data_IF_834064086878
#
_entry.id   IF_834064086878
#
_cell.length_a   1.000
_cell.length_b   1.000
_cell.length_c   1.000
_cell.angle_alpha   90.00
_cell.angle_beta   90.00
_cell.angle_gamma   90.00
#
_symmetry.space_group_name_H-M   'P 1'
#
loop_
_entity.id
_entity.type
_entity.pdbx_description
1 polymer ?
#
# COMPACT_ATOMS: atom_id res chain seq x y z
N UNK A 1 -7.74 10.08 3.62
CA UNK A 1 -9.08 10.74 2.55
C UNK A 1 -9.32 10.67 1.24
N UNK A 2 -8.08 12.10 1.24
CA UNK A 2 -8.21 13.02 0.07
C UNK A 2 -7.83 11.89 -1.20
N UNK A 3 -6.10 11.51 -0.24
CA UNK A 3 -5.34 10.32 -1.16
C UNK A 3 -6.21 9.17 -1.77
N UNK A 4 -6.89 8.73 -0.72
CA UNK A 4 -7.82 7.35 -1.03
C UNK A 4 -9.30 7.76 -1.84
N UNK A 5 -9.44 9.28 -1.96
CA UNK A 5 -10.27 9.21 -2.57
C UNK A 5 -10.36 9.82 -4.40
N UNK A 6 -8.73 10.41 -4.70
CA UNK A 6 -8.29 9.91 -6.19
C UNK A 6 -7.69 8.80 -6.61
N UNK A 7 -7.31 7.92 -5.73
CA UNK A 7 -6.89 6.72 -5.44
C UNK A 7 -7.89 4.78 -6.06
N UNK A 8 -9.20 5.51 -5.14
CA UNK A 8 -10.31 4.75 -5.62
C UNK A 8 -11.59 5.24 -5.47
N UNK A 9 -11.61 6.13 -6.11
CA UNK A 9 -12.29 6.73 -6.47
C UNK A 9 -13.76 7.37 -5.35
N UNK A 10 -13.49 6.78 -4.18
CA UNK A 10 -14.12 7.08 -3.11
C UNK A 10 -14.02 7.49 -2.00
N UNK A 11 -15.14 8.07 -1.29
CA UNK A 11 -13.80 8.37 0.40
C UNK A 11 -14.49 7.51 1.27
N UNK A 12 -13.79 7.23 2.44
CA UNK A 12 -14.21 6.25 3.26
C UNK A 12 -14.78 7.23 4.57
N UNK A 13 -15.76 6.32 4.91
CA UNK A 13 -16.36 6.61 6.51
C UNK A 13 -15.06 6.37 7.68
N UNK A 14 -15.03 7.49 8.40
CA UNK A 14 -14.24 7.44 9.68
C UNK A 14 -14.10 5.69 10.40
N UNK A 15 -15.83 5.75 10.94
CA UNK A 15 -15.51 4.35 11.34
C UNK A 15 -14.89 2.45 10.55
N UNK A 16 -15.14 3.17 9.15
CA UNK A 16 -14.46 1.64 8.02
C UNK A 16 -13.19 1.22 9.06
N UNK A 17 -13.88 -0.05 9.44
CA UNK A 17 -12.86 -0.68 9.66
C UNK A 17 -12.12 -1.28 8.65
N UNK A 18 -11.89 -1.35 7.32
CA UNK A 18 -11.15 -1.22 6.35
C UNK A 18 -9.93 0.00 5.95
N UNK A 19 -10.69 0.43 6.03
CA UNK A 19 -9.87 2.08 6.22
C UNK A 19 -9.18 2.35 7.35
N UNK A 20 -9.70 1.96 8.26
CA UNK A 20 -8.93 1.87 9.63
C UNK A 20 -7.69 1.02 9.86
N UNK A 21 -8.10 -0.11 9.81
CA UNK A 21 -6.74 -1.02 9.36
C UNK A 21 -5.63 -0.76 7.89
N UNK A 22 -5.93 0.13 7.21
CA UNK A 22 -5.06 0.24 5.80
C UNK A 22 -4.38 1.39 6.95
N UNK A 23 -4.86 2.59 7.31
CA UNK A 23 -4.20 3.55 7.96
C UNK A 23 -3.70 3.06 9.26
N UNK A 24 -3.82 2.25 9.99
CA UNK A 24 -2.63 1.16 11.32
C UNK A 24 -1.82 0.63 9.91
N UNK A 25 -2.10 -0.17 9.40
CA UNK A 25 -0.47 -0.67 8.27
C UNK A 25 -0.16 0.69 8.13
N UNK A 26 -0.16 1.60 7.54
CA UNK A 26 0.57 2.84 7.21
C UNK A 26 1.00 3.11 8.21
N UNK A 27 0.85 3.65 9.39
CA UNK A 27 1.26 4.18 10.63
C UNK A 27 2.39 3.21 11.14
N UNK A 28 1.98 2.37 11.19
CA UNK A 28 2.88 0.99 12.16
C UNK A 28 4.25 1.22 11.31
N UNK A 29 3.96 0.79 9.57
CA UNK A 29 4.98 1.11 8.69
C UNK A 29 6.02 2.36 8.73
N UNK A 30 5.54 3.34 9.07
CA UNK A 30 6.66 4.51 9.18
C UNK A 30 7.06 4.47 10.27
N UNK A 31 6.16 4.25 11.44
CA UNK A 31 6.88 3.95 12.91
C UNK A 31 8.02 2.77 12.59
N UNK A 32 7.89 1.40 12.14
CA UNK A 32 8.96 0.52 12.01
C UNK A 32 10.18 1.09 11.04
N UNK A 33 10.27 1.68 9.99
CA UNK A 33 11.36 2.37 8.88
C UNK A 33 11.43 3.37 9.69
N UNK A 34 11.25 4.31 11.23
CA UNK A 34 11.94 5.21 11.75
C UNK A 34 12.40 5.00 12.97
N UNK A 35 12.40 3.66 13.00
CA UNK A 35 13.27 3.18 13.90
C UNK A 35 15.17 3.22 13.76
N UNK A 36 15.93 3.45 14.48
CA UNK A 36 17.77 3.11 14.86
C UNK A 36 17.75 1.72 13.93
N UNK A 37 17.02 0.52 14.14
CA UNK A 37 17.40 -0.34 13.49
C UNK A 37 17.24 -0.34 12.27
N UNK A 38 15.94 0.39 11.96
CA UNK A 38 15.79 0.22 10.02
C UNK A 38 16.61 1.20 9.80
N UNK A 39 17.21 2.12 10.03
CA UNK A 39 18.32 3.22 9.65
C UNK A 39 19.87 2.46 9.22
N UNK A 40 19.86 1.52 10.36
CA UNK A 40 21.15 0.62 10.44
C UNK A 40 20.57 -0.42 9.00
N UNK A 41 19.47 -1.18 9.06
CA UNK A 41 19.55 -2.44 8.09
C UNK A 41 19.64 -1.07 6.55
N UNK A 42 19.30 -0.04 6.50
CA UNK A 42 19.45 1.02 4.70
C UNK A 42 20.83 1.41 4.67
N UNK A 43 21.56 1.03 5.68
CA UNK A 43 23.00 1.41 5.58
C UNK A 43 23.77 -0.02 5.20
N UNK A 44 23.43 -0.88 6.16
CA UNK A 44 23.59 -2.14 6.22
C UNK A 44 23.26 -3.66 5.46
N UNK A 45 22.62 -2.95 4.16
CA UNK A 45 21.20 -4.16 3.58
C UNK A 45 22.25 -5.51 3.41
N UNK A 46 22.92 -5.28 2.57
CA UNK A 46 23.86 -6.51 1.94
C UNK A 46 24.39 -7.27 2.68
N UNK A 47 24.62 -6.75 4.47
CA UNK A 47 25.31 -7.96 5.12
C UNK A 47 23.69 -8.20 6.03
N UNK A 48 23.43 -7.40 6.22
CA UNK A 48 22.25 -7.45 7.43
C UNK A 48 20.92 -8.44 6.64
N UNK A 49 20.63 -8.30 5.39
CA UNK A 49 19.41 -9.04 4.92
C UNK A 49 19.91 -10.48 5.13
N UNK A 50 21.16 -11.07 5.23
CA UNK A 50 21.01 -12.66 5.80
C UNK A 50 20.94 -12.83 6.97
N UNK A 51 20.89 -12.10 8.42
CA UNK A 51 20.24 -12.09 9.35
C UNK A 51 19.22 -12.10 10.30
N UNK A 52 18.64 -13.06 11.02
CA UNK A 52 17.36 -12.55 11.67
C UNK A 52 17.28 -11.76 11.90
N UNK A 53 16.56 -10.43 11.75
CA UNK A 53 16.35 -9.46 12.73
C UNK A 53 14.55 -8.80 12.14
N UNK A 54 14.70 -7.39 13.23
CA UNK A 54 13.46 -6.78 13.22
C UNK A 54 13.05 -6.11 11.48
N UNK A 55 14.48 -6.11 11.13
CA UNK A 55 14.04 -5.59 9.28
C UNK A 55 12.97 -6.59 8.39
N UNK A 56 12.85 -7.62 9.11
CA UNK A 56 11.87 -8.83 8.41
C UNK A 56 10.10 -8.01 8.95
N UNK A 57 9.95 -7.16 9.77
CA UNK A 57 8.67 -6.68 10.06
C UNK A 57 7.95 -5.74 8.73
N UNK A 58 9.21 -4.55 8.28
CA UNK A 58 8.73 -3.94 7.09
C UNK A 58 7.96 -4.61 6.27
N UNK A 59 8.66 -5.23 5.26
CA UNK A 59 8.81 -6.31 4.38
C UNK A 59 7.15 -7.23 4.36
N UNK A 60 6.56 -7.39 5.86
CA UNK A 60 5.50 -8.15 6.22
C UNK A 60 4.15 -6.82 6.39
N UNK A 61 4.53 -5.96 6.80
CA UNK A 61 3.43 -4.69 6.53
C UNK A 61 3.26 -3.89 5.19
N UNK A 62 4.18 -3.71 4.45
CA UNK A 62 4.45 -3.87 3.17
C UNK A 62 3.69 -4.75 2.19
N UNK A 63 4.28 -5.73 2.93
CA UNK A 63 2.93 -7.09 2.02
C UNK A 63 1.49 -7.24 2.24
N UNK A 64 0.92 -6.97 3.63
CA UNK A 64 -0.33 -7.03 3.90
C UNK A 64 -0.84 -5.45 3.47
N UNK A 65 -0.21 -4.48 3.33
CA UNK A 65 -0.65 -3.11 2.25
C UNK A 65 -0.58 -3.54 0.86
N UNK A 66 0.38 -4.16 0.74
CA UNK A 66 0.01 -4.58 -0.90
C UNK A 66 -0.97 -4.87 -1.43
N UNK A 67 -1.71 -6.71 -0.35
CA UNK A 67 -2.30 -7.40 -0.82
C UNK A 67 -4.01 -6.41 -0.95
N UNK A 68 -3.76 -5.33 0.63
CA UNK A 68 -5.12 -4.15 0.10
C UNK A 68 -5.16 -3.65 -0.92
N UNK A 69 -4.06 -3.23 -1.66
CA UNK A 69 -3.81 -2.33 -3.10
C UNK A 69 -4.35 -3.59 -4.02
N UNK A 70 -4.08 -4.87 -4.31
CA UNK A 70 -4.34 -5.50 -5.06
C UNK A 70 -5.66 -6.03 -5.13
N UNK A 71 -6.23 -6.41 -4.11
CA UNK A 71 -7.61 -6.51 -4.01
C UNK A 71 -8.55 -5.69 -4.80
N UNK A 72 -8.20 -4.48 -4.22
CA UNK A 72 -8.94 -2.69 -5.42
C UNK A 72 -8.60 -2.92 -6.70
N UNK A 73 -7.36 -3.06 -6.87
CA UNK A 73 -7.16 -3.11 -8.32
C UNK A 73 -7.48 -4.68 -8.95
N UNK A 74 -8.01 -5.49 -7.94
CA UNK A 74 -8.98 -6.45 -9.19
C UNK A 74 -10.15 -6.13 -9.28
N UNK A 75 -10.54 -5.53 -8.36
CA UNK A 75 -11.76 -4.84 -8.60
C UNK A 75 -12.69 -3.72 -9.18
N UNK A 76 -11.43 -3.31 -9.33
CA UNK A 76 -11.48 -1.93 -10.46
C UNK A 76 -11.27 -2.53 -11.88
N UNK A 77 -10.47 -3.61 -12.18
CA UNK A 77 -10.48 -4.24 -13.36
C UNK A 77 -11.32 -5.31 -13.88
N UNK A 78 -12.30 -5.76 -12.68
CA UNK A 78 -13.09 -6.11 -13.31
C UNK A 78 -14.46 -5.61 -13.90
N UNK A 79 -14.74 -4.29 -13.30
CA UNK A 79 -15.56 -3.50 -13.44
C UNK A 79 -15.23 -2.07 -14.64
N UNK A 80 -14.03 -2.68 -15.14
CA UNK A 80 -13.28 -1.19 -15.91
C UNK A 80 -14.02 -1.05 -16.58
N UNK A 81 -15.02 0.34 -17.24
CA UNK A 81 -15.19 1.34 -17.88
C UNK A 81 -13.86 2.10 -18.79
N UNK A 82 -13.25 1.46 -20.04
CA UNK A 82 -12.13 2.07 -21.12
C UNK A 82 -12.99 4.01 -20.88
N UNK A 83 -14.12 4.06 -21.46
CA UNK A 83 -14.99 5.37 -21.77
C UNK A 83 -15.14 5.80 -20.42
N UNK A 84 -15.36 6.13 -19.27
CA UNK A 84 -15.08 6.57 -18.05
C UNK A 84 -14.19 6.34 -17.06
N UNK A 85 -12.91 6.31 -17.10
CA UNK A 85 -12.09 5.71 -15.87
C UNK A 85 -12.87 6.63 -14.58
N UNK A 86 -13.24 6.09 -13.66
CA UNK A 86 -13.28 6.61 -12.01
C UNK A 86 -12.25 6.90 -11.34
N UNK A 87 -11.00 6.76 -11.29
CA UNK A 87 -10.12 6.91 -10.67
C UNK A 87 -8.70 7.01 -11.42
N UNK A 88 -7.62 6.84 -10.41
CA UNK A 88 -5.94 6.95 -10.70
C UNK A 88 -5.87 5.37 -10.91
N UNK A 89 -6.79 4.26 -10.22
CA UNK A 89 -6.16 2.81 -10.36
C UNK A 89 -6.90 2.31 -12.18
N UNK A 90 -8.48 2.70 -12.03
CA UNK A 90 -8.82 2.95 -13.89
C UNK A 90 -7.84 3.41 -14.85
N UNK A 91 -7.69 4.65 -14.31
CA UNK A 91 -6.80 5.10 -15.49
C UNK A 91 -5.01 4.44 -15.50
N UNK A 92 -4.85 3.98 -14.52
CA UNK A 92 -3.55 3.60 -14.73
C UNK A 92 -3.36 1.76 -15.25
N UNK A 93 -4.49 1.20 -15.10
CA UNK A 93 -4.70 -0.19 -15.70
C UNK A 93 -4.85 0.35 -17.44
N UNK A 94 -5.64 1.16 -17.99
CA UNK A 94 -5.85 1.78 -19.33
C UNK A 94 -4.74 2.19 -19.93
N UNK A 95 -3.84 2.62 -19.05
CA UNK A 95 -2.40 2.81 -19.22
C UNK A 95 -1.93 1.97 -20.10
N UNK A 96 -1.78 0.83 -19.05
CA UNK A 96 -0.74 -0.84 -19.11
C UNK A 96 -1.62 -1.20 -20.44
N UNK A 97 -2.25 -1.47 -20.98
CA UNK A 97 -2.91 -2.28 -22.09
C UNK A 97 -2.12 -1.38 -23.37
N UNK A 98 -1.76 -0.37 -23.29
CA UNK A 98 -1.41 0.95 -24.23
C UNK A 98 0.37 0.62 -24.52
#
# INVERSE_FOLDING_TARGET
NIICSIVFGSRFQYQDETFLELLRLMNDSFREISTPWSQLYDIAESILQHLPGPHRRIPELLGRMRTFIARRVQSNAQSLDPDHPRDFIDCFLLQMEK
#
